data_IF_765403510342
#
_entry.id   IF_765403510342
#
_cell.length_a   1.000
_cell.length_b   1.000
_cell.length_c   1.000
_cell.angle_alpha   90.00
_cell.angle_beta   90.00
_cell.angle_gamma   90.00
#
_symmetry.space_group_name_H-M   'P 1'
#
loop_
_entity.id
_entity.type
_entity.pdbx_description
1 polymer ?
#
# COMPACT_ATOMS: atom_id res chain seq x y z
N UNK A 1 -9.51 -7.82 9.97
CA UNK A 1 -8.24 -7.34 11.15
C UNK A 1 -8.88 -5.96 11.34
N UNK A 2 -8.85 -5.30 13.10
CA UNK A 2 -8.98 -3.86 13.43
C UNK A 2 -7.65 -3.37 12.84
N UNK A 3 -8.24 -1.87 12.92
CA UNK A 3 -6.92 -1.11 12.86
C UNK A 3 -6.00 -1.00 13.28
N UNK A 4 -5.91 -1.03 14.76
CA UNK A 4 -5.13 -1.64 16.08
C UNK A 4 -4.32 -2.41 16.20
N UNK A 5 -4.88 -3.83 15.08
CA UNK A 5 -3.82 -4.97 15.02
C UNK A 5 -3.17 -4.52 14.06
N UNK A 6 -3.80 -4.18 13.07
CA UNK A 6 -2.89 -3.24 12.24
C UNK A 6 -1.65 -2.76 12.17
N UNK A 7 -1.62 -1.56 12.85
CA UNK A 7 -0.89 -0.74 13.40
C UNK A 7 0.33 -1.57 13.88
N UNK A 8 0.20 -2.32 15.20
CA UNK A 8 0.41 -3.28 16.00
C UNK A 8 1.69 -4.12 14.85
N UNK A 9 1.09 -4.73 14.14
CA UNK A 9 2.11 -5.64 13.24
C UNK A 9 3.22 -4.71 12.41
N UNK A 10 2.25 -3.79 11.46
CA UNK A 10 3.73 -2.57 11.19
C UNK A 10 4.53 -2.61 11.57
N UNK A 11 4.18 -1.95 13.32
CA UNK A 11 5.12 -1.35 14.10
C UNK A 11 6.67 -2.39 13.83
N UNK A 12 6.01 -3.43 14.36
CA UNK A 12 6.78 -4.82 14.68
C UNK A 12 7.68 -5.22 13.09
N UNK A 13 6.87 -5.06 11.93
CA UNK A 13 7.41 -5.39 10.63
C UNK A 13 8.58 -4.00 9.77
N UNK A 14 7.74 -2.91 10.37
CA UNK A 14 8.86 -1.41 9.69
C UNK A 14 9.61 -1.61 10.56
N UNK A 15 10.69 -0.47 10.01
CA UNK A 15 11.58 0.32 10.40
C UNK A 15 10.97 1.55 11.24
N UNK A 16 11.14 2.04 12.52
CA UNK A 16 10.83 3.03 12.79
C UNK A 16 10.38 4.15 12.05
N UNK A 17 11.76 4.50 10.98
CA UNK A 17 11.47 5.30 9.89
C UNK A 17 10.49 5.35 9.29
N UNK A 18 9.90 3.88 8.95
CA UNK A 18 8.77 3.85 7.73
C UNK A 18 7.88 3.97 8.54
N UNK A 19 7.65 3.35 9.85
CA UNK A 19 6.18 3.77 10.46
C UNK A 19 5.79 5.11 10.76
N UNK A 20 7.26 5.53 10.81
CA UNK A 20 6.50 6.94 11.27
C UNK A 20 5.92 7.42 9.62
N UNK A 21 6.41 7.17 8.62
CA UNK A 21 6.25 7.75 7.59
C UNK A 21 4.83 7.36 6.97
N UNK A 22 4.38 6.16 7.04
CA UNK A 22 3.45 5.64 6.95
C UNK A 22 2.44 5.97 8.40
N UNK A 23 2.17 6.29 9.30
CA UNK A 23 1.09 6.70 9.69
C UNK A 23 1.29 8.56 9.52
N UNK A 24 2.04 9.10 9.38
CA UNK A 24 1.95 10.65 8.28
C UNK A 24 1.01 10.29 6.71
N UNK A 25 1.63 9.50 6.25
CA UNK A 25 0.62 9.49 5.04
C UNK A 25 -0.77 8.83 5.36
N UNK A 26 -0.81 8.02 6.35
CA UNK A 26 -2.68 7.79 7.13
C UNK A 26 -2.98 8.92 7.09
N UNK A 27 -2.40 10.06 8.13
CA UNK A 27 -3.10 11.22 8.80
C UNK A 27 -3.41 12.09 7.44
N UNK A 28 -2.58 12.36 6.17
CA UNK A 28 -2.82 13.30 5.84
C UNK A 28 -3.67 12.78 4.95
N UNK A 29 -4.00 11.25 4.26
CA UNK A 29 -4.90 10.67 3.75
C UNK A 29 -6.37 11.00 3.72
N UNK A 30 -6.54 10.63 5.45
CA UNK A 30 -7.42 11.10 6.27
C UNK A 30 -8.18 12.48 6.18
N UNK A 31 -7.35 13.09 5.97
CA UNK A 31 -7.53 15.01 5.51
C UNK A 31 -7.80 14.98 4.59
N UNK A 32 -6.76 14.63 3.10
CA UNK A 32 -7.62 14.86 2.01
C UNK A 32 -9.12 13.73 1.69
N UNK A 33 -9.21 13.19 2.08
CA UNK A 33 -10.69 12.14 2.17
C UNK A 33 -11.41 12.88 2.36
N UNK A 34 -11.48 13.64 3.44
CA UNK A 34 -12.58 14.55 3.83
C UNK A 34 -12.81 15.85 2.86
N UNK A 35 -11.84 16.06 2.77
CA UNK A 35 -11.72 17.40 2.03
C UNK A 35 -12.48 16.90 1.02
N UNK A 36 -11.99 15.79 -0.43
CA UNK A 36 -12.89 15.09 -1.24
C UNK A 36 -14.21 14.79 -1.77
N UNK A 37 -14.60 14.58 -0.49
CA UNK A 37 -15.60 13.58 -0.23
C UNK A 37 -15.44 11.77 -0.23
N UNK A 38 -14.35 11.68 -0.13
CA UNK A 38 -14.31 10.52 -0.08
C UNK A 38 -13.96 9.43 1.22
N UNK A 39 -14.05 8.26 1.85
CA UNK A 39 -14.20 7.93 2.93
C UNK A 39 -13.02 7.76 3.66
N UNK A 40 -13.09 8.67 4.62
CA UNK A 40 -11.75 8.82 5.36
C UNK A 40 -11.32 8.01 5.73
N UNK A 41 -11.66 6.60 6.86
CA UNK A 41 -10.64 5.62 7.10
C UNK A 41 -10.79 4.83 6.64
N UNK A 42 -10.65 4.51 4.60
CA UNK A 42 -10.68 4.34 4.24
C UNK A 42 -9.52 4.49 3.52
N UNK A 43 -9.12 5.64 3.35
CA UNK A 43 -8.35 6.27 2.87
C UNK A 43 -6.89 6.39 4.49
N UNK A 44 -7.30 6.11 5.24
CA UNK A 44 -6.15 6.17 6.58
C UNK A 44 -5.88 4.79 6.10
N UNK A 45 -6.32 4.23 6.28
CA UNK A 45 -6.36 2.70 5.98
C UNK A 45 -5.45 2.07 4.90
N UNK A 46 -5.65 2.55 3.93
CA UNK A 46 -4.57 2.66 2.27
C UNK A 46 -3.08 3.05 2.41
N UNK A 47 -3.40 4.43 3.68
CA UNK A 47 -1.95 5.40 4.40
C UNK A 47 -0.88 4.06 5.07
N UNK A 48 -1.99 3.45 5.83
CA UNK A 48 -0.80 2.66 6.98
C UNK A 48 -0.33 1.55 5.99
N UNK A 49 -0.93 1.28 5.02
CA UNK A 49 -0.57 0.26 4.47
C UNK A 49 0.32 0.04 3.14
N UNK A 50 0.18 1.11 2.59
CA UNK A 50 0.61 1.24 0.96
C UNK A 50 1.74 1.44 1.31
N UNK A 51 3.07 1.06 2.23
CA UNK A 51 4.48 0.40 2.02
C UNK A 51 4.70 -0.36 3.17
N UNK A 52 3.43 -1.42 3.09
CA UNK A 52 4.44 -2.43 4.02
C UNK A 52 4.57 -3.59 3.64
N UNK A 53 5.26 -3.71 2.15
CA UNK A 53 6.43 -4.61 1.64
C UNK A 53 7.64 -3.72 1.51
N UNK A 54 7.51 -2.29 1.95
CA UNK A 54 8.16 -1.68 1.00
C UNK A 54 10.05 -1.98 1.21
N UNK A 55 9.99 -2.55 2.74
CA UNK A 55 11.33 -3.25 2.93
C UNK A 55 12.06 -4.64 3.21
N UNK A 56 10.86 -5.21 2.40
CA UNK A 56 11.12 -6.82 2.31
C UNK A 56 12.27 -6.71 0.94
N UNK A 57 13.19 -7.77 1.09
CA UNK A 57 14.07 -8.09 0.43
C UNK A 57 13.02 -8.81 -1.10
N UNK A 58 13.97 -8.55 -2.25
CA UNK A 58 13.15 -8.62 -3.79
C UNK A 58 12.29 -9.88 -3.45
N UNK A 59 13.34 -11.13 -3.21
CA UNK A 59 13.01 -12.45 -3.29
C UNK A 59 11.74 -12.66 -2.82
N UNK A 60 11.62 -11.79 -1.47
CA UNK A 60 10.43 -12.11 -0.75
C UNK A 60 9.34 -11.34 -1.69
N UNK A 61 9.40 -10.81 -2.04
CA UNK A 61 8.06 -9.98 -2.90
C UNK A 61 8.19 -10.85 -3.94
N UNK A 62 9.06 -11.42 -4.88
CA UNK A 62 8.79 -11.83 -5.82
C UNK A 62 7.93 -13.44 -5.20
N UNK A 63 8.46 -13.88 -4.59
CA UNK A 63 7.68 -15.23 -3.89
C UNK A 63 5.71 -14.70 -3.96
N UNK A 64 6.07 -13.17 -2.99
CA UNK A 64 4.74 -13.51 -2.89
C UNK A 64 3.49 -13.24 -4.40
N UNK A 65 4.54 -12.21 -5.25
CA UNK A 65 3.83 -12.00 -6.90
C UNK A 65 3.71 -13.52 -7.08
N UNK A 66 4.59 -14.65 -7.28
CA UNK A 66 4.11 -15.56 -8.05
C UNK A 66 3.31 -16.47 -6.99
N UNK A 67 3.06 -16.48 -5.89
CA UNK A 67 2.00 -16.97 -5.47
C UNK A 67 0.84 -16.87 -6.03
N UNK A 68 0.47 -15.89 -6.03
CA UNK A 68 -1.02 -15.17 -6.71
C UNK A 68 -0.63 -14.92 -8.31
N UNK A 69 0.45 -15.96 -8.82
CA UNK A 69 0.13 -16.15 -10.23
C UNK A 69 -0.05 -14.52 -10.94
N UNK A 70 0.12 -13.72 -10.20
CA UNK A 70 0.20 -12.24 -10.71
C UNK A 70 1.21 -12.08 -12.09
N UNK A 71 0.54 -11.65 -13.09
CA UNK A 71 2.20 -11.15 -14.26
C UNK A 71 2.09 -10.04 -14.04
N UNK A 72 3.56 -9.41 -14.10
CA UNK A 72 4.33 -8.17 -13.84
C UNK A 72 5.15 -8.53 -15.00
N UNK A 73 5.68 -7.22 -15.53
CA UNK A 73 6.92 -7.38 -16.35
C UNK A 73 8.22 -7.55 -16.15
N UNK A 74 9.62 -8.15 -16.74
CA UNK A 74 10.55 -8.41 -16.15
C UNK A 74 11.13 -7.45 -15.34
N UNK A 75 10.87 -5.87 -15.78
CA UNK A 75 11.68 -4.81 -15.24
C UNK A 75 10.99 -4.44 -13.61
N UNK A 76 9.89 -4.43 -13.83
CA UNK A 76 9.25 -4.24 -12.54
C UNK A 76 9.13 -5.38 -11.59
N UNK A 77 9.35 -6.77 -12.02
CA UNK A 77 10.12 -8.24 -11.19
C UNK A 77 11.22 -8.04 -10.65
N UNK A 78 12.23 -6.95 -11.32
CA UNK A 78 13.67 -6.76 -11.01
C UNK A 78 13.94 -5.69 -9.94
N UNK A 79 12.97 -4.90 -9.75
CA UNK A 79 12.89 -3.71 -8.65
C UNK A 79 11.80 -3.81 -8.14
N UNK A 80 12.67 -3.19 -6.29
CA UNK A 80 11.98 -3.70 -5.57
C UNK A 80 11.37 -2.34 -5.15
N UNK A 81 11.34 -0.84 -5.96
CA UNK A 81 11.27 0.36 -5.55
C UNK A 81 9.45 0.08 -6.40
N UNK A 82 9.45 -1.00 -7.64
CA UNK A 82 8.47 -0.91 -8.02
C UNK A 82 7.57 -2.27 -7.93
N UNK A 83 8.36 -2.92 -7.46
CA UNK A 83 7.41 -4.37 -7.03
C UNK A 83 7.12 -4.05 -5.90
N UNK A 84 7.05 -3.26 -4.52
CA UNK A 84 6.74 -3.29 -3.40
C UNK A 84 4.88 -3.19 -3.31
N UNK A 85 4.75 -1.70 -4.86
CA UNK A 85 2.72 -1.70 -4.73
C UNK A 85 2.63 -3.16 -4.79
N UNK A 86 2.95 -3.83 -5.65
CA UNK A 86 2.32 -5.35 -6.13
C UNK A 86 2.22 -5.92 -4.82
N UNK A 87 3.13 -5.96 -4.27
CA UNK A 87 3.14 -7.15 -3.32
C UNK A 87 2.50 -6.80 -1.80
N UNK A 88 3.14 -5.79 -2.03
CA UNK A 88 2.17 -4.81 -0.56
C UNK A 88 0.58 -4.64 -0.90
N UNK A 89 -0.34 -4.36 -2.28
CA UNK A 89 -1.38 -5.08 -2.47
C UNK A 89 -1.91 -6.82 -1.86
N UNK A 90 -0.73 -7.45 -2.43
CA UNK A 90 -1.24 -8.76 -2.31
C UNK A 90 -0.95 -8.86 -0.43
N UNK A 91 -0.61 -8.21 0.25
CA UNK A 91 -0.29 -8.27 1.69
C UNK A 91 -1.41 -7.95 2.69
N UNK A 92 -2.07 -6.71 1.49
CA UNK A 92 -3.04 -6.20 2.54
C UNK A 92 -4.68 -7.48 2.04
N UNK A 93 -4.21 -7.64 1.19
CA UNK A 93 -5.14 -8.92 1.15
C UNK A 93 -5.08 -9.91 2.03
N UNK A 94 -3.65 -10.92 1.89
CA UNK A 94 -3.72 -12.05 2.62
C UNK A 94 -3.48 -11.97 4.14
N UNK A 95 -2.32 -10.76 4.06
CA UNK A 95 -1.87 -10.57 5.86
C UNK A 95 -2.80 -10.16 6.30
N UNK A 96 -3.55 -8.87 5.81
CA UNK A 96 -4.40 -7.84 7.02
C UNK A 96 -5.85 -8.59 6.33
N UNK A 97 -6.37 -8.97 5.42
CA UNK A 97 -7.62 -9.39 5.66
C UNK A 97 -8.46 -8.31 4.67
N UNK A 98 -8.04 -7.42 4.16
CA UNK A 98 -8.29 -5.92 2.82
C UNK A 98 -9.32 -6.61 2.08
N UNK A 99 -10.26 -6.92 2.09
CA UNK A 99 -11.48 -7.24 0.73
C UNK A 99 -11.49 -5.81 -0.25
N UNK A 100 -11.24 -4.69 -0.11
CA UNK A 100 -11.94 -3.38 -0.66
C UNK A 100 -10.51 -3.36 -1.97
N UNK A 101 -11.21 -3.13 -2.94
CA UNK A 101 -10.49 -2.95 -4.20
C UNK A 101 -9.52 -1.78 -4.20
N UNK A 102 -10.28 -0.81 -3.67
CA UNK A 102 -10.24 0.87 -3.88
C UNK A 102 -8.94 0.87 -3.41
N UNK A 103 -8.98 0.34 -1.98
CA UNK A 103 -7.41 0.00 -0.84
C UNK A 103 -6.44 -0.73 -1.54
N UNK A 104 -6.89 -1.84 -2.14
CA UNK A 104 -6.00 -2.47 -2.78
C UNK A 104 -5.33 -2.23 -4.07
N UNK A 105 -6.06 -1.64 -5.19
CA UNK A 105 -5.72 -0.63 -6.16
C UNK A 105 -4.82 0.48 -5.68
N UNK A 106 -5.04 1.24 -4.14
CA UNK A 106 -4.29 2.09 -4.24
C UNK A 106 -2.69 2.34 -3.78
N UNK A 107 -2.82 0.62 -2.89
CA UNK A 107 -1.00 0.55 -2.85
C UNK A 107 -0.68 -0.02 -3.91
N UNK A 108 -1.30 -0.75 -4.93
CA UNK A 108 -0.52 -1.49 -5.50
C UNK A 108 0.11 -0.51 -7.09
N UNK A 109 -1.02 0.54 -7.04
CA UNK A 109 -0.56 1.66 -8.24
C UNK A 109 0.12 2.80 -7.48
N UNK A 110 0.60 2.68 -6.36
CA UNK A 110 0.88 3.93 -5.52
C UNK A 110 2.50 5.09 -6.09
N UNK A 111 3.39 3.59 -6.73
CA UNK A 111 4.62 4.23 -6.99
C UNK A 111 4.40 4.21 -8.26
N UNK A 112 3.37 3.83 -9.08
CA UNK A 112 3.65 4.35 -10.69
C UNK A 112 2.40 5.29 -11.34
N UNK A 113 1.51 4.75 -10.50
CA UNK A 113 0.28 5.39 -10.92
C UNK A 113 -0.44 4.52 -12.28
N UNK A 114 -1.28 5.19 -12.30
CA UNK A 114 -2.13 4.22 -13.68
C UNK A 114 -2.96 5.42 -15.03
N UNK A 115 -3.03 4.91 -15.85
CA UNK A 115 -4.26 5.01 -16.59
C UNK A 115 -5.87 5.28 -15.95
N UNK A 116 -6.62 6.32 -16.06
CA UNK A 116 -7.70 6.74 -15.05
C UNK A 116 -8.18 6.23 -13.94
N UNK A 117 -6.79 6.81 -13.13
CA UNK A 117 -6.61 7.05 -11.65
C UNK A 117 -7.98 7.47 -10.87
N UNK A 118 -8.32 6.65 -9.94
CA UNK A 118 -9.29 6.77 -8.99
C UNK A 118 -8.70 7.71 -7.78
N UNK A 119 -10.16 7.77 -7.06
CA UNK A 119 -9.88 9.15 -6.16
C UNK A 119 -8.93 8.69 -5.23
N UNK A 120 -9.41 7.46 -4.31
CA UNK A 120 -7.85 6.63 -3.34
C UNK A 120 -6.57 7.01 -4.01
N UNK A 121 -6.78 6.03 -5.42
CA UNK A 121 -5.10 6.26 -6.03
C UNK A 121 -4.32 7.36 -6.38
N UNK A 122 -5.40 8.47 -6.40
CA UNK A 122 -4.46 10.19 -6.44
C UNK A 122 -4.45 10.53 -5.21
N UNK A 123 -5.45 10.25 -4.18
CA UNK A 123 -5.18 10.77 -2.36
C UNK A 123 -3.60 9.65 -1.92
N UNK A 124 -3.42 8.93 -2.36
CA UNK A 124 -1.84 8.00 -1.73
C UNK A 124 -0.95 8.64 -2.84
N UNK A 125 -1.25 8.41 -4.08
CA UNK A 125 0.15 8.84 -5.08
C UNK A 125 0.45 10.27 -4.93
N UNK A 126 -0.38 11.26 -4.35
CA UNK A 126 0.38 12.43 -4.52
C UNK A 126 1.05 12.59 -2.83
N UNK A 127 0.65 11.71 -2.11
CA UNK A 127 1.44 11.59 -0.67
C UNK A 127 3.35 11.21 -1.42
N UNK A 128 3.03 10.55 -2.67
CA UNK A 128 4.90 9.84 -2.41
C UNK A 128 5.69 10.99 -3.56
N UNK A 129 4.63 11.87 -4.17
CA UNK A 129 5.53 12.49 -5.06
C UNK A 129 5.64 13.83 -4.66
#
# INVERSE_FOLDING_TARGET
MKLTDIKKDLKNRLSERRYVHSAGVAASAYILAEKYGYNPKKAELAGWLHDCAKEMKLEEMQDIIDEQNLQVDEYMRSSRALLHGPAGSIMAKTVYGIKDRDIQNSIFFHTTGRPQMELLDKIIFWQII
#
